data_IF_025863096246
#
_entry.id   IF_025863096246
#
_cell.length_a   1.000
_cell.length_b   1.000
_cell.length_c   1.000
_cell.angle_alpha   90.00
_cell.angle_beta   90.00
_cell.angle_gamma   90.00
#
_symmetry.space_group_name_H-M   'P 1'
#
loop_
_entity.id
_entity.type
_entity.pdbx_description
1 polymer ?
#
# COMPACT_ATOMS: atom_id res chain seq x y z
N UNK A 1 -17.81 8.60 20.59
CA UNK A 1 -17.44 9.71 20.66
C UNK A 1 -17.49 10.78 19.54
N UNK A 2 -17.69 11.78 20.27
CA UNK A 2 -17.83 13.03 18.91
C UNK A 2 -16.53 13.62 18.37
N UNK A 3 -16.31 14.22 16.99
CA UNK A 3 -15.18 14.48 17.20
C UNK A 3 -15.20 16.10 17.17
N UNK A 4 -14.21 16.43 18.01
CA UNK A 4 -14.12 18.04 18.50
C UNK A 4 -14.73 19.35 17.35
N UNK A 5 -15.41 20.08 18.14
CA UNK A 5 -15.73 21.26 17.38
C UNK A 5 -14.61 22.00 16.39
N UNK A 6 -13.27 21.93 17.20
CA UNK A 6 -12.25 22.57 16.57
C UNK A 6 -11.93 21.71 14.73
N UNK A 7 -12.27 20.50 14.90
CA UNK A 7 -11.69 19.73 14.31
C UNK A 7 -12.55 19.63 13.02
N UNK A 8 -14.22 19.43 13.46
CA UNK A 8 -14.93 19.84 12.84
C UNK A 8 -15.41 21.13 11.26
N UNK A 9 -14.41 22.24 12.36
CA UNK A 9 -14.86 23.14 11.27
C UNK A 9 -13.34 22.90 10.55
N UNK A 10 -12.14 22.42 10.57
CA UNK A 10 -11.61 22.52 9.73
C UNK A 10 -12.05 22.66 8.27
N UNK A 11 -10.98 23.04 7.29
CA UNK A 11 -11.63 23.44 5.69
C UNK A 11 -11.36 22.03 5.27
N UNK A 12 -12.10 21.71 4.41
CA UNK A 12 -11.93 20.02 4.14
C UNK A 12 -12.64 19.86 2.61
N UNK A 13 -12.61 19.15 1.94
CA UNK A 13 -13.35 18.00 0.91
C UNK A 13 -14.70 18.38 1.16
N UNK A 14 -15.82 18.59 0.46
CA UNK A 14 -17.26 17.96 0.25
C UNK A 14 -17.10 16.46 0.30
N UNK A 15 -18.31 16.14 0.91
CA UNK A 15 -18.69 14.68 1.26
C UNK A 15 -17.76 13.63 1.56
N UNK A 16 -17.20 14.32 3.24
CA UNK A 16 -16.10 13.54 4.10
C UNK A 16 -16.60 13.12 5.03
N UNK A 17 -15.80 12.43 5.90
CA UNK A 17 -16.55 11.85 7.13
C UNK A 17 -14.70 11.55 8.31
N UNK A 18 -14.76 11.98 9.35
CA UNK A 18 -13.66 12.13 10.26
C UNK A 18 -13.74 11.08 11.07
N UNK A 19 -12.73 10.55 11.22
CA UNK A 19 -12.29 9.74 12.18
C UNK A 19 -11.02 9.65 13.50
N UNK A 20 -11.39 9.12 14.46
CA UNK A 20 -10.10 9.13 14.92
C UNK A 20 -9.68 8.09 14.50
N UNK A 21 -7.87 8.11 14.37
CA UNK A 21 -6.99 7.29 13.92
C UNK A 21 -5.41 7.34 14.60
N UNK A 22 -5.61 6.01 15.89
CA UNK A 22 -5.08 6.80 16.89
C UNK A 22 -4.41 8.23 17.14
N UNK A 23 -3.49 8.52 16.90
CA UNK A 23 -3.48 10.25 17.28
C UNK A 23 -3.64 11.22 16.45
N UNK A 24 -3.82 10.80 15.17
CA UNK A 24 -4.51 11.76 14.23
C UNK A 24 -5.86 11.40 13.91
N UNK A 25 -6.63 12.27 13.16
CA UNK A 25 -7.72 12.72 12.36
C UNK A 25 -8.10 12.47 10.83
N UNK A 26 -8.37 11.13 10.59
CA UNK A 26 -8.52 10.65 9.14
C UNK A 26 -9.67 11.09 8.64
N UNK A 27 -9.65 11.77 7.86
CA UNK A 27 -10.39 12.03 6.72
C UNK A 27 -10.67 11.18 5.56
N UNK A 28 -12.02 10.84 5.44
CA UNK A 28 -12.60 9.24 4.81
C UNK A 28 -13.42 9.75 3.61
N UNK A 29 -13.66 9.47 2.45
CA UNK A 29 -14.53 9.72 1.36
C UNK A 29 -15.59 9.00 2.05
N UNK A 30 -16.54 10.05 1.60
CA UNK A 30 -18.37 9.19 1.58
C UNK A 30 -18.63 9.02 0.31
N UNK A 31 -18.70 7.50 0.03
CA UNK A 31 -18.85 6.95 -1.04
C UNK A 31 -20.36 7.00 -1.77
N UNK A 32 -20.98 6.42 -0.77
CA UNK A 32 -22.53 6.17 -0.88
C UNK A 32 -23.06 6.08 0.42
N UNK A 33 -24.11 5.56 1.01
CA UNK A 33 -25.08 5.01 2.14
C UNK A 33 -25.35 3.76 2.12
N UNK A 34 -25.45 3.32 3.35
CA UNK A 34 -26.14 1.74 3.64
C UNK A 34 -26.69 1.52 4.50
N UNK A 35 -27.71 0.83 4.36
CA UNK A 35 -28.50 0.86 5.76
C UNK A 35 -28.16 -0.18 6.88
N UNK A 36 -28.09 0.23 7.82
CA UNK A 36 -27.88 -0.38 8.68
C UNK A 36 -28.44 -0.08 10.08
N UNK A 37 -29.19 -1.42 10.92
CA UNK A 37 -29.98 -1.36 12.00
C UNK A 37 -31.04 -0.12 11.88
N UNK A 38 -31.55 -0.21 10.83
CA UNK A 38 -32.76 1.05 10.48
C UNK A 38 -32.52 2.08 9.89
N UNK A 39 -31.01 2.29 10.14
CA UNK A 39 -30.94 4.42 10.24
C UNK A 39 -29.66 3.63 8.73
N UNK A 40 -29.87 4.51 7.97
CA UNK A 40 -28.60 5.35 6.36
C UNK A 40 -27.38 5.88 7.19
N UNK A 41 -26.22 4.96 7.24
CA UNK A 41 -24.85 5.36 7.35
C UNK A 41 -24.37 5.43 6.35
N UNK A 42 -22.99 6.66 6.46
CA UNK A 42 -22.51 6.83 5.45
C UNK A 42 -21.45 5.66 4.93
N UNK A 43 -21.46 5.22 3.43
CA UNK A 43 -20.38 4.54 3.22
C UNK A 43 -18.76 4.78 3.12
N UNK A 44 -18.49 4.42 3.65
CA UNK A 44 -16.72 5.02 3.82
C UNK A 44 -16.06 4.80 2.97
N UNK A 45 -15.39 5.37 1.84
CA UNK A 45 -14.39 5.30 0.88
C UNK A 45 -13.01 4.92 1.34
N UNK A 46 -12.33 5.91 0.26
CA UNK A 46 -10.73 5.82 0.75
C UNK A 46 -10.62 7.05 1.43
N UNK A 47 -9.56 6.96 2.28
CA UNK A 47 -8.65 8.13 3.23
C UNK A 47 -8.05 8.85 2.30
N UNK A 48 -8.65 10.19 2.46
CA UNK A 48 -7.63 11.36 1.35
C UNK A 48 -7.03 12.05 1.81
N UNK A 49 -6.73 11.81 3.57
CA UNK A 49 -6.20 12.90 4.34
C UNK A 49 -6.30 12.77 5.69
N UNK A 50 -5.23 13.21 6.30
CA UNK A 50 -5.79 13.55 7.97
C UNK A 50 -5.40 15.12 7.98
N UNK A 51 -6.17 15.58 9.36
CA UNK A 51 -6.31 16.46 10.49
C UNK A 51 -5.12 16.75 10.78
N UNK A 52 -4.07 17.72 10.93
CA UNK A 52 -2.87 17.60 11.74
C UNK A 52 -2.87 18.97 12.28
N UNK A 53 -2.75 19.51 13.71
CA UNK A 53 -2.22 20.87 13.69
C UNK A 53 -3.37 21.87 13.68
N UNK A 54 -4.72 21.33 13.05
CA UNK A 54 -5.99 22.20 12.68
C UNK A 54 -6.33 22.20 11.06
N UNK A 55 -5.23 21.52 10.50
CA UNK A 55 -4.93 21.78 9.27
C UNK A 55 -5.08 20.83 8.34
N UNK A 56 -6.09 20.20 7.24
CA UNK A 56 -6.30 19.29 6.65
C UNK A 56 -5.19 18.86 5.27
N UNK A 57 -4.49 17.96 5.77
CA UNK A 57 -3.49 17.59 4.88
C UNK A 57 -3.58 16.48 4.10
N UNK A 58 -3.79 16.69 2.60
CA UNK A 58 -3.91 15.77 1.96
C UNK A 58 -3.21 14.72 1.44
N UNK A 59 -3.75 13.10 1.48
CA UNK A 59 -2.62 11.93 1.30
C UNK A 59 -2.02 12.38 0.13
N UNK A 60 -0.89 12.21 -0.38
CA UNK A 60 -0.34 12.44 -1.59
C UNK A 60 0.13 10.75 -1.73
N UNK A 61 -0.40 10.06 -3.04
CA UNK A 61 -0.15 9.39 -3.34
C UNK A 61 1.52 9.17 -4.31
N UNK A 62 1.94 8.76 -3.18
CA UNK A 62 3.32 8.88 -3.71
C UNK A 62 3.30 7.67 -4.71
N UNK A 63 3.67 8.27 -5.82
CA UNK A 63 3.50 7.13 -7.58
C UNK A 63 5.50 6.73 -6.97
N UNK A 64 5.41 5.50 -6.85
CA UNK A 64 6.59 4.67 -6.61
C UNK A 64 7.05 4.38 -8.45
N UNK A 65 7.41 5.12 -8.66
CA UNK A 65 8.17 4.89 -9.62
C UNK A 65 9.35 3.82 -9.74
N UNK A 66 8.86 2.96 -10.38
CA UNK A 66 10.14 1.54 -10.27
C UNK A 66 10.65 1.68 -11.26
N UNK A 67 11.73 2.43 -11.27
CA UNK A 67 12.91 2.25 -12.36
C UNK A 67 13.62 1.33 -12.30
N UNK A 68 14.19 0.82 -13.18
CA UNK A 68 15.08 -0.45 -13.70
C UNK A 68 16.17 -0.15 -12.97
N UNK A 69 16.75 1.58 -12.97
CA UNK A 69 18.14 1.67 -11.67
C UNK A 69 18.42 0.72 -10.34
N UNK A 70 16.99 1.01 -10.29
CA UNK A 70 16.60 0.35 -8.54
C UNK A 70 16.99 -1.58 -8.59
N UNK A 71 16.86 -2.26 -9.28
CA UNK A 71 17.24 -3.36 -9.59
C UNK A 71 17.48 -4.31 -10.62
N UNK A 72 18.06 -3.29 -11.80
CA UNK A 72 19.66 -3.56 -12.16
C UNK A 72 20.71 -4.68 -12.64
N UNK A 73 20.83 -4.62 -10.87
CA UNK A 73 21.39 -6.05 -10.23
C UNK A 73 21.26 -7.04 -10.47
N UNK A 74 19.74 -7.69 -9.98
CA UNK A 74 18.96 -8.69 -10.02
C UNK A 74 18.90 -8.65 -11.74
N UNK A 75 18.37 -7.85 -12.29
CA UNK A 75 18.33 -8.37 -13.75
C UNK A 75 19.37 -9.20 -14.62
N UNK A 76 20.37 -8.24 -14.09
CA UNK A 76 21.79 -8.83 -14.84
C UNK A 76 21.89 -9.95 -13.96
N UNK A 77 21.85 -10.50 -12.60
CA UNK A 77 21.96 -11.58 -12.53
C UNK A 77 21.11 -12.90 -12.81
N UNK A 78 19.93 -12.23 -12.64
CA UNK A 78 18.53 -12.87 -13.68
C UNK A 78 19.09 -13.34 -14.89
N UNK A 79 19.39 -12.69 -15.83
CA UNK A 79 20.07 -12.85 -16.88
C UNK A 79 21.10 -13.76 -17.72
N UNK A 80 22.27 -13.66 -16.55
CA UNK A 80 23.16 -14.58 -16.53
C UNK A 80 22.93 -15.96 -15.67
N UNK A 81 21.75 -16.42 -15.10
CA UNK A 81 21.71 -17.48 -14.55
C UNK A 81 20.61 -17.76 -14.87
N UNK A 82 19.76 -17.60 -15.99
CA UNK A 82 18.60 -18.48 -16.09
C UNK A 82 18.51 -19.81 -17.04
N UNK A 83 20.09 -20.41 -16.86
CA UNK A 83 20.21 -21.68 -17.01
C UNK A 83 20.22 -22.85 -16.00
N UNK A 84 20.43 -22.13 -14.75
CA UNK A 84 20.17 -22.89 -13.57
C UNK A 84 18.81 -23.10 -13.47
N UNK A 85 17.37 -22.20 -13.82
CA UNK A 85 16.60 -22.09 -13.53
C UNK A 85 16.27 -23.26 -14.33
N UNK A 86 16.07 -23.65 -15.54
CA UNK A 86 16.15 -24.57 -16.52
C UNK A 86 16.52 -26.06 -15.89
N UNK A 87 17.68 -26.31 -15.12
CA UNK A 87 18.47 -27.32 -14.69
C UNK A 87 17.47 -27.90 -13.07
N UNK A 88 17.00 -26.76 -12.83
CA UNK A 88 16.22 -26.87 -11.25
C UNK A 88 14.50 -27.06 -11.90
N UNK A 89 14.24 -27.05 -13.11
CA UNK A 89 12.90 -27.44 -12.99
C UNK A 89 12.60 -28.70 -14.03
N UNK A 90 13.52 -29.17 -14.24
CA UNK A 90 14.27 -31.01 -14.51
C UNK A 90 13.88 -31.67 -13.25
N UNK A 91 14.32 -31.42 -12.40
CA UNK A 91 13.97 -31.99 -10.84
C UNK A 91 12.92 -31.71 -10.12
N UNK A 92 12.83 -30.32 -9.73
CA UNK A 92 11.67 -29.91 -9.10
C UNK A 92 10.46 -29.51 -9.87
N UNK A 93 9.68 -29.58 -9.13
CA UNK A 93 8.16 -28.92 -9.19
C UNK A 93 8.43 -27.52 -9.50
N UNK A 94 7.60 -27.13 -10.81
CA UNK A 94 7.77 -25.81 -11.30
C UNK A 94 7.26 -24.76 -9.81
N UNK A 95 6.88 -24.47 -9.19
CA UNK A 95 6.81 -23.79 -7.69
C UNK A 95 7.82 -23.82 -7.10
N UNK A 96 8.42 -25.01 -6.61
CA UNK A 96 9.62 -25.04 -5.71
C UNK A 96 10.76 -24.80 -6.30
N UNK A 97 11.31 -25.29 -7.66
CA UNK A 97 12.20 -24.79 -8.74
C UNK A 97 12.31 -22.86 -8.82
N UNK A 98 11.38 -22.05 -9.02
CA UNK A 98 11.14 -20.61 -8.92
C UNK A 98 11.28 -20.50 -7.33
N UNK A 99 10.94 -20.98 -6.23
CA UNK A 99 11.47 -20.44 -4.89
C UNK A 99 12.48 -20.54 -4.62
N UNK A 100 13.71 -22.21 -5.05
CA UNK A 100 14.61 -22.23 -4.94
C UNK A 100 15.59 -21.04 -6.02
N UNK A 101 14.94 -20.93 -7.20
CA UNK A 101 15.90 -19.86 -8.28
C UNK A 101 15.91 -18.57 -7.11
N UNK A 102 14.66 -18.06 -6.84
CA UNK A 102 14.73 -16.68 -5.81
C UNK A 102 15.56 -16.63 -4.94
N UNK A 103 15.32 -17.29 -4.03
CA UNK A 103 16.29 -17.47 -2.15
C UNK A 103 17.37 -17.38 -2.83
N UNK A 104 18.06 -18.36 -3.93
CA UNK A 104 19.47 -18.27 -4.23
C UNK A 104 20.54 -16.70 -4.38
N UNK A 105 19.51 -16.44 -6.04
CA UNK A 105 20.03 -14.99 -7.02
C UNK A 105 19.72 -14.17 -5.37
N UNK A 106 18.79 -14.05 -4.47
CA UNK A 106 18.63 -12.93 -3.52
C UNK A 106 20.45 -12.77 -2.68
N UNK A 107 20.56 -14.35 -2.02
CA UNK A 107 21.50 -14.82 -1.24
C UNK A 107 22.81 -14.41 -1.95
N UNK A 108 23.10 -14.63 -3.71
CA UNK A 108 24.37 -14.45 -4.06
C UNK A 108 24.46 -12.87 -4.14
N UNK A 109 23.19 -11.84 -4.67
CA UNK A 109 23.51 -10.46 -4.61
C UNK A 109 23.94 -9.60 -3.20
N UNK A 110 23.07 -10.25 -2.38
CA UNK A 110 23.04 -9.54 -0.78
C UNK A 110 23.55 -10.58 0.30
N UNK A 111 25.48 -10.79 0.04
CA UNK A 111 25.67 -11.77 1.24
C UNK A 111 25.52 -10.92 2.53
N UNK A 112 25.27 -11.88 3.51
CA UNK A 112 25.42 -11.73 4.63
C UNK A 112 26.78 -11.37 5.12
#
# INVERSE_FOLDING_TARGET
>A
MGVPLEIRQVTRPKNTVIKKSGSKWAVIERVGCVRKNGSNQPKEGKVIGHIIDGEFIKKEEIKKEISFKYYGDYELAKSVSQDILSDLKEVYTSDFANHLYAISLLRSINPK
#
